data_IF_639226621194
#
_entry.id   IF_639226621194
#
_cell.length_a   1.000
_cell.length_b   1.000
_cell.length_c   1.000
_cell.angle_alpha   90.00
_cell.angle_beta   90.00
_cell.angle_gamma   90.00
#
_symmetry.space_group_name_H-M   'P 1'
#
loop_
_entity.id
_entity.type
_entity.pdbx_description
1 polymer ?
#
# COMPACT_ATOMS: atom_id res chain seq x y z
N UNK A 1 18.67 3.13 -37.94
CA UNK A 1 18.81 4.33 -36.90
C UNK A 1 17.40 4.26 -36.33
N UNK A 2 16.17 4.26 -37.56
CA UNK A 2 14.65 4.01 -36.84
C UNK A 2 14.04 3.33 -35.66
N UNK A 3 15.07 1.85 -36.24
CA UNK A 3 14.88 0.46 -35.16
C UNK A 3 15.06 0.74 -33.73
N UNK A 4 16.31 1.35 -34.11
CA UNK A 4 17.09 1.57 -32.75
C UNK A 4 16.48 2.63 -32.00
N UNK A 5 15.59 3.23 -32.28
CA UNK A 5 14.96 5.10 -31.90
C UNK A 5 13.50 4.21 -30.86
N UNK A 6 13.09 2.94 -31.77
CA UNK A 6 11.73 2.60 -31.28
C UNK A 6 12.27 1.36 -29.88
N UNK A 7 13.43 0.93 -30.10
CA UNK A 7 13.60 0.06 -28.74
C UNK A 7 13.90 1.03 -27.72
N UNK A 8 15.30 1.89 -28.10
CA UNK A 8 15.04 2.93 -26.94
C UNK A 8 13.87 3.23 -26.09
N UNK A 9 12.73 3.56 -26.79
CA UNK A 9 11.50 4.66 -26.47
C UNK A 9 10.74 3.28 -26.10
N UNK A 10 10.65 1.91 -26.12
CA UNK A 10 9.97 0.60 -25.77
C UNK A 10 10.39 0.76 -23.94
N UNK A 11 12.12 0.39 -23.75
CA UNK A 11 12.88 0.68 -22.79
C UNK A 11 12.56 1.88 -21.55
N UNK A 12 12.14 3.30 -22.04
CA UNK A 12 11.94 4.17 -21.68
C UNK A 12 10.41 4.05 -21.16
N UNK A 13 9.40 3.77 -21.66
CA UNK A 13 7.81 3.62 -21.20
C UNK A 13 7.69 2.13 -20.08
N UNK A 14 8.54 1.51 -20.48
CA UNK A 14 8.78 0.04 -19.25
C UNK A 14 9.45 1.09 -18.16
N UNK A 15 9.97 1.89 -18.08
CA UNK A 15 10.51 2.16 -16.58
C UNK A 15 10.05 3.06 -15.91
N UNK A 16 8.51 3.47 -16.81
CA UNK A 16 7.64 4.34 -15.75
C UNK A 16 7.01 3.36 -14.59
N UNK A 17 6.88 3.61 -13.72
CA UNK A 17 6.21 2.92 -12.37
C UNK A 17 4.67 2.79 -13.09
N UNK A 18 4.01 2.10 -12.62
CA UNK A 18 2.47 1.93 -13.20
C UNK A 18 1.90 2.32 -12.26
N UNK A 19 2.44 2.64 -11.05
CA UNK A 19 1.74 2.83 -9.42
C UNK A 19 1.18 4.52 -9.84
N UNK A 20 0.18 4.59 -9.18
CA UNK A 20 -0.15 5.67 -9.24
C UNK A 20 0.07 6.55 -7.61
N UNK A 21 1.43 7.17 -7.86
CA UNK A 21 1.74 8.04 -6.73
C UNK A 21 0.65 8.73 -6.20
N UNK A 22 0.11 9.66 -6.67
CA UNK A 22 -0.75 10.55 -5.94
C UNK A 22 -1.67 9.46 -5.25
N UNK A 23 -1.67 10.07 -4.29
CA UNK A 23 -2.53 9.99 -3.10
C UNK A 23 -3.40 11.21 -2.79
N UNK A 24 -4.93 11.19 -3.11
CA UNK A 24 -5.22 11.49 -1.80
C UNK A 24 -6.07 10.13 -0.85
N UNK A 25 -5.88 10.26 0.19
CA UNK A 25 -6.11 9.75 1.07
C UNK A 25 -5.06 8.35 1.58
N UNK A 26 -4.38 9.33 2.43
CA UNK A 26 -3.67 8.46 3.96
C UNK A 26 -3.74 9.48 5.13
N UNK A 27 -3.52 9.33 6.23
CA UNK A 27 -4.00 9.94 7.28
C UNK A 27 -3.71 11.02 7.86
N UNK A 28 -3.91 11.82 9.03
CA UNK A 28 -3.63 12.94 9.85
C UNK A 28 -4.17 13.96 9.07
N UNK A 29 -3.63 14.48 7.58
CA UNK A 29 -3.74 15.69 6.97
C UNK A 29 -4.44 15.13 5.50
N UNK A 30 -4.94 14.33 5.34
CA UNK A 30 -5.55 13.89 4.12
C UNK A 30 -6.92 14.16 4.06
N UNK A 31 -7.35 14.32 2.06
CA UNK A 31 -8.75 15.05 2.39
C UNK A 31 -9.72 14.10 2.63
N UNK A 32 -9.47 12.89 3.07
CA UNK A 32 -10.39 12.18 3.14
C UNK A 32 -10.06 10.81 4.24
N UNK A 33 -11.34 10.87 5.35
CA UNK A 33 -10.76 10.34 6.48
C UNK A 33 -10.75 8.53 5.80
N UNK A 34 -10.32 8.26 6.90
CA UNK A 34 -9.67 6.39 6.36
C UNK A 34 -11.14 5.71 6.33
N UNK A 35 -12.17 6.18 7.41
CA UNK A 35 -13.01 4.87 7.41
C UNK A 35 -13.87 5.34 6.34
N UNK A 36 -14.08 6.75 5.63
CA UNK A 36 -14.68 6.82 4.62
C UNK A 36 -14.78 6.67 3.71
N UNK A 37 -13.13 6.22 3.42
CA UNK A 37 -12.47 5.98 2.09
C UNK A 37 -12.74 4.10 2.23
N UNK A 38 -12.57 3.59 3.14
CA UNK A 38 -12.80 2.06 3.57
C UNK A 38 -14.12 1.62 3.04
N UNK A 39 -14.77 2.22 3.16
CA UNK A 39 -16.07 2.85 2.90
C UNK A 39 -16.22 2.48 0.86
N UNK A 40 -15.58 2.65 0.71
CA UNK A 40 -15.53 2.47 -1.35
C UNK A 40 -15.70 1.88 -1.83
N UNK A 41 -15.50 0.57 -1.10
CA UNK A 41 -15.13 -0.81 -1.61
C UNK A 41 -14.47 -1.78 -0.73
N UNK A 42 -14.29 -3.15 -1.21
CA UNK A 42 -13.22 -3.95 -0.45
C UNK A 42 -12.40 -3.60 -0.13
N UNK A 43 -11.30 -3.46 -1.89
CA UNK A 43 -9.96 -3.16 -2.11
C UNK A 43 -9.55 -1.71 -0.91
N UNK A 44 -10.40 -0.95 -0.88
CA UNK A 44 -10.50 0.44 -0.09
C UNK A 44 -10.16 0.12 1.11
N UNK A 45 -11.35 -1.20 1.97
CA UNK A 45 -11.19 -1.23 3.39
C UNK A 45 -10.10 -2.20 3.36
N UNK A 46 -9.50 -2.77 2.64
CA UNK A 46 -7.95 -3.74 2.50
C UNK A 46 -6.93 -2.58 3.02
N UNK A 47 -7.12 -1.76 1.80
CA UNK A 47 -5.89 -1.00 2.05
C UNK A 47 -5.76 0.07 3.34
N UNK A 48 -6.67 0.72 4.00
CA UNK A 48 -6.49 0.74 5.25
C UNK A 48 -6.47 -0.02 6.37
N UNK A 49 -6.76 -1.14 6.46
CA UNK A 49 -6.47 -1.90 7.02
C UNK A 49 -4.87 -2.40 6.65
N UNK A 50 -4.60 -2.67 6.03
CA UNK A 50 -2.75 -2.90 5.86
C UNK A 50 -2.37 -1.31 6.58
N UNK A 51 -2.59 -0.30 6.14
CA UNK A 51 -2.36 1.07 6.72
C UNK A 51 -2.17 0.84 8.38
N UNK A 52 -3.30 0.10 8.41
CA UNK A 52 -3.11 0.84 10.41
C UNK A 52 -3.05 -0.65 10.73
N UNK A 53 -2.60 -1.60 10.04
CA UNK A 53 -1.90 -3.14 10.75
C UNK A 53 0.43 -2.70 10.49
N UNK A 54 0.17 -1.53 9.30
CA UNK A 54 1.53 -1.07 9.16
C UNK A 54 1.83 -0.01 10.45
N UNK A 55 1.42 0.71 10.79
CA UNK A 55 0.98 1.93 12.06
C UNK A 55 1.16 1.31 13.56
N UNK A 56 0.05 0.07 13.35
CA UNK A 56 0.28 -0.79 14.87
C UNK A 56 1.67 -1.48 15.10
N UNK A 57 2.32 -1.88 14.13
CA UNK A 57 3.66 -2.31 14.07
C UNK A 57 4.80 -1.65 14.52
N UNK A 58 4.51 -0.32 14.53
CA UNK A 58 5.82 0.80 14.94
C UNK A 58 6.57 0.07 16.34
N UNK A 59 7.71 -0.13 16.40
CA UNK A 59 8.52 -0.38 17.65
C UNK A 59 9.50 0.83 17.97
N UNK A 60 9.65 1.77 17.20
CA UNK A 60 10.26 2.62 17.78
C UNK A 60 11.49 3.35 16.25
N UNK A 61 12.35 4.42 15.93
CA UNK A 61 12.57 4.76 15.05
C UNK A 61 13.99 4.38 14.65
N UNK A 62 14.68 4.37 13.79
CA UNK A 62 15.37 3.90 13.02
C UNK A 62 14.94 2.36 11.94
N UNK A 63 16.26 2.17 10.49
CA UNK A 63 15.30 1.69 9.63
C UNK A 63 15.27 0.35 9.74
N UNK A 64 16.37 -0.47 10.53
CA UNK A 64 15.88 -2.08 10.96
C UNK A 64 14.22 -1.40 11.15
N UNK A 65 13.95 -1.12 12.10
CA UNK A 65 12.36 -0.89 12.84
C UNK A 65 11.74 -0.41 11.76
N UNK A 66 12.03 0.10 10.97
CA UNK A 66 10.80 0.63 9.78
C UNK A 66 11.13 -0.55 8.59
N UNK A 67 11.98 -1.27 8.69
CA UNK A 67 11.92 -2.61 7.27
C UNK A 67 11.47 -3.86 8.61
N UNK A 68 11.35 -3.70 9.31
CA UNK A 68 10.04 -4.80 10.96
C UNK A 68 8.73 -4.28 10.58
N UNK A 69 8.93 -3.02 10.66
CA UNK A 69 7.40 -2.66 10.56
C UNK A 69 6.77 -2.56 9.04
N UNK A 70 7.38 -2.53 7.83
CA UNK A 70 6.89 -3.17 6.28
C UNK A 70 6.66 -4.14 6.17
N UNK A 71 7.39 -5.02 6.72
CA UNK A 71 7.64 -6.40 6.66
C UNK A 71 6.20 -7.31 7.44
N UNK A 72 5.41 -6.61 8.58
CA UNK A 72 5.20 -6.87 9.24
C UNK A 72 2.91 -6.68 8.58
N UNK A 73 3.66 -5.49 8.01
CA UNK A 73 2.21 -4.79 6.98
C UNK A 73 2.13 -5.71 5.80
N UNK A 74 3.12 -6.38 5.17
CA UNK A 74 3.38 -6.92 3.60
C UNK A 74 3.00 -8.57 4.56
N UNK A 75 3.19 -9.09 5.27
CA UNK A 75 2.22 -10.71 5.78
C UNK A 75 1.00 -10.17 6.72
N UNK A 76 0.73 -9.23 6.78
CA UNK A 76 -0.68 -8.79 7.08
C UNK A 76 -1.43 -8.67 5.77
N UNK A 77 -1.00 -8.13 4.79
CA UNK A 77 -1.23 -7.78 3.40
C UNK A 77 -1.38 -9.32 2.72
N UNK A 78 -0.65 -10.11 3.04
CA UNK A 78 -0.79 -11.29 2.22
C UNK A 78 -1.67 -11.75 2.74
N UNK A 79 -2.60 -11.76 3.49
CA UNK A 79 -3.42 -12.81 4.74
C UNK A 79 -4.83 -12.38 3.81
N UNK A 80 -5.14 -11.00 3.17
CA UNK A 80 -6.53 -10.87 2.30
C UNK A 80 -6.56 -11.31 1.91
N UNK A 81 -8.10 -11.42 0.89
CA UNK A 81 -8.23 -11.99 0.22
C UNK A 81 -8.26 -11.42 -1.26
N UNK A 82 -8.26 -9.73 -1.03
CA UNK A 82 -8.46 -9.06 -2.56
C UNK A 82 -6.94 -8.48 -2.60
N UNK A 83 -5.96 -9.22 -1.84
CA UNK A 83 -4.11 -9.00 -2.43
C UNK A 83 -4.04 -10.15 -3.26
N UNK A 84 -2.78 -9.96 -4.06
CA UNK A 84 -2.13 -10.48 -5.23
C UNK A 84 -0.81 -10.15 -5.05
N UNK A 85 -0.07 -9.29 -4.49
CA UNK A 85 1.00 -9.26 -3.92
C UNK A 85 1.49 -7.84 -2.97
N UNK A 86 2.41 -7.75 -2.41
CA UNK A 86 2.82 -6.98 -1.30
C UNK A 86 4.02 -7.04 -1.03
N UNK A 87 4.84 -6.01 -1.58
CA UNK A 87 5.80 -5.37 -1.45
C UNK A 87 6.55 -4.60 -0.65
N UNK A 88 7.91 -4.57 0.59
CA UNK A 88 7.96 -3.10 0.98
C UNK A 88 8.92 -2.40 0.23
N UNK A 89 9.02 -0.96 0.42
CA UNK A 89 10.12 -0.37 -0.26
C UNK A 89 11.57 -0.60 0.17
N UNK A 90 12.52 -0.06 -0.32
CA UNK A 90 13.81 -0.80 0.55
C UNK A 90 14.18 0.14 1.50
N UNK A 91 13.50 1.10 1.96
CA UNK A 91 13.90 2.08 3.43
C UNK A 91 13.02 1.52 4.40
N UNK A 92 11.24 0.89 3.89
CA UNK A 92 10.72 0.40 4.76
C UNK A 92 9.38 1.73 4.97
N UNK A 93 9.80 2.75 4.34
CA UNK A 93 8.35 3.88 4.44
C UNK A 93 7.09 3.23 4.06
N UNK A 94 7.04 2.58 3.15
CA UNK A 94 5.84 2.40 2.16
C UNK A 94 5.91 0.87 2.16
N UNK A 95 4.31 0.08 1.37
CA UNK A 95 4.43 -0.83 0.98
C UNK A 95 3.53 -0.42 -0.25
N UNK A 96 4.22 -1.59 -1.35
CA UNK A 96 3.78 -1.43 -2.58
C UNK A 96 2.64 -2.94 -2.63
N UNK A 97 1.18 -2.76 -2.57
CA UNK A 97 0.43 -3.74 -2.61
C UNK A 97 -0.44 -3.96 -4.24
N UNK A 98 -0.45 -5.06 -4.81
CA UNK A 98 -1.12 -5.04 -5.77
C UNK A 98 -2.53 -6.03 -5.68
N UNK A 99 -3.61 -5.25 -6.12
CA UNK A 99 -4.85 -6.41 -5.66
C UNK A 99 -5.45 -7.25 -7.11
N UNK A 100 -6.13 -7.87 -6.65
CA UNK A 100 -6.70 -9.06 -8.03
C UNK A 100 -7.40 -8.72 -8.61
N UNK A 101 -7.87 -7.39 -8.62
CA UNK A 101 -8.40 -6.22 -9.84
C UNK A 101 -7.52 -5.60 -10.50
N UNK A 102 -6.12 -5.78 -10.26
CA UNK A 102 -5.28 -5.35 -11.40
C UNK A 102 -4.60 -4.04 -10.58
N UNK A 103 -5.38 -3.58 -9.43
CA UNK A 103 -4.99 -1.79 -8.64
C UNK A 103 -3.56 -2.30 -8.15
N UNK A 104 -2.83 -1.06 -8.01
CA UNK A 104 -1.39 -1.03 -7.37
C UNK A 104 -1.75 0.33 -6.64
N UNK A 105 -1.50 0.39 -4.93
CA UNK A 105 -1.72 1.49 -4.44
C UNK A 105 -0.47 0.92 -3.35
N UNK A 106 0.44 2.79 -3.29
CA UNK A 106 1.69 2.74 -1.98
C UNK A 106 0.63 2.91 -1.08
N UNK A 107 1.24 2.39 -0.08
CA UNK A 107 0.34 2.48 1.47
C UNK A 107 1.54 2.49 2.67
N UNK A 108 1.45 3.86 3.49
CA UNK A 108 2.26 4.33 4.23
C UNK A 108 0.99 3.88 5.48
N UNK A 109 1.92 3.87 6.51
CA UNK A 109 1.27 3.45 7.87
C UNK A 109 0.07 4.14 8.63
N UNK A 110 -1.18 3.95 9.33
CA UNK A 110 -1.65 5.01 9.60
C UNK A 110 -1.78 5.10 11.08
N UNK A 111 -1.68 5.66 11.75
CA UNK A 111 -1.38 5.96 13.14
C UNK A 111 -3.01 5.87 14.09
N UNK A 112 -3.80 6.18 14.18
CA UNK A 112 -5.40 5.98 14.21
C UNK A 112 -5.43 5.50 15.89
N UNK A 113 -4.75 4.91 15.88
CA UNK A 113 -5.05 3.83 16.93
C UNK A 113 -6.08 3.01 16.78
N UNK A 114 -6.59 3.18 15.39
CA UNK A 114 -7.66 2.08 15.53
C UNK A 114 -7.11 0.51 14.93
N UNK A 115 -7.45 -0.75 15.73
CA UNK A 115 -6.64 -1.90 15.10
C UNK A 115 -7.21 -2.35 13.37
N UNK A 116 -6.57 -2.98 12.78
CA UNK A 116 -6.47 -3.07 11.61
C UNK A 116 -7.73 -3.98 11.27
N UNK A 117 -8.10 -5.10 12.10
CA UNK A 117 -9.61 -5.60 11.93
C UNK A 117 -10.68 -5.22 12.15
N UNK A 118 -10.74 -4.22 12.65
CA UNK A 118 -12.30 -3.27 13.06
C UNK A 118 -11.94 -2.37 11.54
N UNK A 119 -11.69 -2.33 10.79
CA UNK A 119 -11.92 -1.35 9.54
C UNK A 119 -12.61 -1.73 9.01
N UNK A 120 -13.69 -0.74 8.87
CA UNK A 120 -15.04 -1.06 8.10
C UNK A 120 -14.93 -1.33 6.62
N UNK A 121 -15.60 -2.52 6.41
CA UNK A 121 -15.61 -2.91 4.67
C UNK A 121 -15.15 -4.33 4.47
N UNK A 122 -14.32 -4.39 5.57
CA UNK A 122 -12.97 -5.89 5.40
C UNK A 122 -14.48 -6.68 5.27
N UNK A 123 -13.67 -8.43 4.08
CA UNK A 123 -14.13 -9.34 4.10
C UNK A 123 -14.15 -10.24 5.16
N UNK A 124 -14.91 -11.23 5.24
CA UNK A 124 -14.63 -12.11 6.90
C UNK A 124 -13.08 -12.74 6.00
N UNK A 125 -12.53 -13.35 7.13
CA UNK A 125 -11.18 -13.80 6.93
C UNK A 125 -11.68 -15.59 6.77
#
# INVERSE_FOLDING_TARGET
>A
MRAYALLALALLVAGCPSYDRYTPVVDEDGLVAADRFAAYGTEQAQAIAIGRAFGSAFTGPGTENRLRQATAAVEYAKALPGVSAAVPDSAGDFVTVTFKSGWKKVITPIADGVPADRTPGLPPR
#
